data_IF_321452914163
#
_entry.id   IF_321452914163
#
_cell.length_a   1.000
_cell.length_b   1.000
_cell.length_c   1.000
_cell.angle_alpha   90.00
_cell.angle_beta   90.00
_cell.angle_gamma   90.00
#
_symmetry.space_group_name_H-M   'P 1'
#
loop_
_entity.id
_entity.type
_entity.pdbx_description
1 polymer ?
#
# COMPACT_ATOMS: atom_id res chain seq x y z
N UNK A 1 18.61 -21.29 -16.26
CA UNK A 1 19.70 -20.40 -16.08
C UNK A 1 20.45 -20.07 -17.43
N UNK A 2 20.58 -20.37 -18.29
CA UNK A 2 21.47 -19.87 -19.72
C UNK A 2 20.39 -19.09 -20.38
N UNK A 3 19.26 -18.45 -20.38
CA UNK A 3 18.27 -17.59 -21.41
C UNK A 3 18.63 -16.40 -20.21
N UNK A 4 18.44 -16.68 -19.10
CA UNK A 4 18.53 -15.12 -18.44
C UNK A 4 20.23 -14.67 -18.63
N UNK A 5 21.14 -15.25 -18.92
CA UNK A 5 22.44 -14.74 -19.05
C UNK A 5 22.75 -14.48 -19.91
N UNK A 6 22.33 -14.92 -20.61
CA UNK A 6 22.40 -14.56 -22.26
C UNK A 6 21.56 -13.25 -22.60
N UNK A 7 20.19 -12.69 -21.44
CA UNK A 7 19.56 -11.50 -22.03
C UNK A 7 20.76 -10.38 -20.78
N UNK A 8 21.48 -10.31 -19.92
CA UNK A 8 22.11 -9.69 -19.07
C UNK A 8 22.76 -8.31 -20.05
N UNK A 9 23.21 -8.67 -21.30
CA UNK A 9 23.97 -7.33 -21.63
C UNK A 9 22.70 -6.61 -22.45
N UNK A 10 21.97 -7.52 -23.00
CA UNK A 10 20.69 -6.89 -23.79
C UNK A 10 19.99 -5.65 -22.48
N UNK A 11 19.79 -6.35 -21.51
CA UNK A 11 19.16 -5.34 -20.64
C UNK A 11 19.63 -4.53 -20.05
N UNK A 12 21.05 -4.34 -20.14
CA UNK A 12 22.47 -3.06 -19.43
C UNK A 12 21.74 -2.24 -20.53
N UNK A 13 21.98 -2.64 -22.11
CA UNK A 13 22.14 -2.29 -23.07
C UNK A 13 20.56 -1.26 -23.01
N UNK A 14 19.59 -1.78 -22.76
CA UNK A 14 18.24 -0.93 -22.26
C UNK A 14 17.61 -0.28 -21.42
N UNK A 15 18.52 -0.23 -20.57
CA UNK A 15 18.43 0.96 -19.66
C UNK A 15 18.67 2.10 -19.57
N UNK A 16 17.63 2.76 -18.72
CA UNK A 16 16.62 4.32 -19.76
C UNK A 16 16.18 4.71 -17.83
N UNK A 17 16.36 5.97 -17.72
CA UNK A 17 15.45 6.50 -16.93
C UNK A 17 13.80 7.12 -17.18
N UNK A 18 13.63 6.92 -18.60
CA UNK A 18 12.56 6.74 -18.72
C UNK A 18 11.69 5.32 -19.10
N UNK A 19 12.60 4.11 -18.09
CA UNK A 19 12.29 2.83 -18.40
C UNK A 19 11.18 2.25 -16.89
N UNK A 20 10.77 3.33 -16.58
CA UNK A 20 10.05 2.79 -15.33
C UNK A 20 8.17 2.42 -16.28
N UNK A 21 7.87 2.77 -16.65
CA UNK A 21 6.10 1.69 -17.18
C UNK A 21 6.89 0.67 -18.05
N UNK A 22 8.21 0.31 -18.35
CA UNK A 22 8.71 -1.18 -19.28
C UNK A 22 8.95 -1.80 -17.92
N UNK A 23 9.24 -1.65 -17.02
CA UNK A 23 9.20 -2.09 -15.56
C UNK A 23 8.16 -2.88 -14.74
N UNK A 24 7.81 -1.54 -14.91
CA UNK A 24 5.64 -1.39 -14.06
C UNK A 24 5.32 -3.07 -14.89
N UNK A 25 5.56 -2.96 -16.42
CA UNK A 25 4.39 -3.57 -17.16
C UNK A 25 5.44 -5.55 -17.09
N UNK A 26 6.75 -5.39 -16.76
CA UNK A 26 7.16 -6.53 -16.63
C UNK A 26 7.46 -7.23 -15.14
N UNK A 27 6.94 -6.60 -14.17
CA UNK A 27 6.52 -7.59 -12.75
C UNK A 27 5.15 -7.86 -12.67
N UNK A 28 4.18 -7.95 -13.90
CA UNK A 28 2.98 -7.92 -13.53
C UNK A 28 2.37 -9.63 -13.85
N UNK A 29 1.48 -10.05 -12.81
CA UNK A 29 0.84 -11.32 -12.90
C UNK A 29 0.00 -11.82 -13.39
N UNK A 30 -0.78 -11.43 -12.90
CA UNK A 30 -2.28 -11.70 -12.56
C UNK A 30 -3.22 -10.07 -12.63
N UNK A 31 -2.38 -9.54 -12.35
CA UNK A 31 -3.02 -8.20 -12.86
C UNK A 31 -3.86 -7.65 -14.13
N UNK A 32 -4.70 -6.96 -13.87
CA UNK A 32 -5.05 -6.49 -14.96
C UNK A 32 -4.94 -5.23 -15.58
N UNK A 33 -4.21 -4.48 -14.83
CA UNK A 33 -3.60 -3.15 -14.84
C UNK A 33 -2.07 -3.13 -14.46
N UNK A 34 -1.36 -2.09 -14.65
CA UNK A 34 -0.17 -1.72 -14.35
C UNK A 34 -0.61 -0.92 -13.47
N UNK A 35 0.38 -0.49 -12.26
CA UNK A 35 0.17 -0.10 -11.17
C UNK A 35 1.19 0.69 -10.60
N UNK A 36 1.09 2.41 -10.88
CA UNK A 36 2.13 3.11 -10.88
C UNK A 36 1.84 4.45 -10.16
N UNK A 37 2.56 5.34 -9.86
CA UNK A 37 2.57 6.38 -8.60
C UNK A 37 3.08 7.21 -8.58
N UNK A 38 3.20 8.99 -8.71
CA UNK A 38 4.17 9.51 -8.22
C UNK A 38 3.38 11.09 -7.81
N UNK A 39 4.27 11.59 -7.36
CA UNK A 39 3.98 12.91 -6.39
C UNK A 39 5.04 14.15 -6.19
N UNK A 40 5.01 15.26 -6.35
CA UNK A 40 6.12 15.97 -6.39
C UNK A 40 6.05 17.33 -4.77
N UNK A 41 6.78 16.86 -4.07
CA UNK A 41 7.09 17.37 -2.90
C UNK A 41 8.20 18.94 -3.02
N UNK A 42 8.18 19.37 -1.52
CA UNK A 42 9.00 20.54 -1.07
C UNK A 42 10.07 19.76 0.06
N UNK A 43 11.53 19.64 -0.28
CA UNK A 43 11.69 19.01 1.08
C UNK A 43 13.16 19.87 0.63
N UNK A 44 13.75 19.99 2.00
CA UNK A 44 14.89 21.43 1.89
C UNK A 44 15.13 22.46 1.34
N UNK A 45 13.70 22.86 0.87
CA UNK A 45 13.63 23.84 0.15
C UNK A 45 13.49 23.68 -1.62
N UNK A 46 13.95 22.31 -1.69
CA UNK A 46 14.08 21.88 -3.19
C UNK A 46 12.76 20.88 -3.56
N UNK A 47 12.48 21.43 -4.77
CA UNK A 47 11.29 20.46 -5.18
C UNK A 47 11.74 18.84 -5.50
N UNK A 48 11.03 17.78 -4.47
CA UNK A 48 11.60 16.30 -4.54
C UNK A 48 10.23 15.61 -5.21
N UNK A 49 10.88 14.68 -6.10
CA UNK A 49 9.80 13.66 -6.60
C UNK A 49 10.29 12.37 -5.56
N UNK A 50 8.88 11.64 -5.47
CA UNK A 50 8.68 10.34 -4.88
C UNK A 50 8.02 9.72 -6.08
N UNK A 51 7.81 8.41 -6.94
CA UNK A 51 7.58 7.55 -7.48
C UNK A 51 7.49 6.09 -7.18
N UNK A 52 6.82 5.36 -7.37
CA UNK A 52 6.90 4.32 -7.70
C UNK A 52 5.74 3.11 -8.57
N UNK A 53 6.15 1.96 -8.54
CA UNK A 53 5.06 1.09 -9.07
C UNK A 53 4.68 -0.28 -8.02
N UNK A 54 4.01 -1.21 -7.77
CA UNK A 54 3.26 -2.18 -7.61
C UNK A 54 2.87 -3.45 -8.66
N UNK A 55 3.02 -4.64 -7.74
CA UNK A 55 2.36 -5.94 -8.76
C UNK A 55 1.69 -6.81 -7.43
N UNK A 56 0.20 -7.10 -7.99
CA UNK A 56 -0.56 -7.54 -6.96
C UNK A 56 -2.20 -7.50 -7.39
N UNK A 57 -2.61 -8.67 -7.29
CA UNK A 57 -4.45 -9.05 -7.60
C UNK A 57 -4.81 -10.44 -6.77
N UNK A 58 -3.91 -11.57 -6.68
CA UNK A 58 -4.14 -12.26 -5.92
C UNK A 58 -3.24 -12.53 -4.68
N UNK A 59 -4.00 -13.68 -3.72
CA UNK A 59 -2.73 -13.94 -2.52
C UNK A 59 -2.71 -12.60 -1.61
N UNK A 60 -3.62 -11.62 -1.29
CA UNK A 60 -3.10 -10.20 -0.87
C UNK A 60 -3.82 -10.59 0.55
N UNK A 61 -3.25 -10.56 1.50
CA UNK A 61 -3.10 -10.58 2.86
C UNK A 61 -2.13 -9.53 3.95
N UNK A 62 -1.24 -8.43 3.62
CA UNK A 62 -0.07 -8.25 3.77
C UNK A 62 0.17 -8.30 5.07
N UNK A 63 1.15 -8.73 5.53
CA UNK A 63 1.40 -8.99 6.66
C UNK A 63 3.70 -8.70 6.30
N UNK A 64 3.41 -7.92 5.74
CA UNK A 64 4.38 -8.83 4.17
C UNK A 64 3.49 -10.17 3.53
N UNK A 65 2.95 -9.71 2.49
CA UNK A 65 2.31 -10.54 1.56
C UNK A 65 0.80 -11.03 1.38
N UNK A 66 0.80 -10.99 -0.26
CA UNK A 66 1.58 -10.37 -1.57
C UNK A 66 1.53 -9.22 -1.81
N UNK A 67 2.26 -8.64 -2.53
CA UNK A 67 2.59 -7.46 -3.60
C UNK A 67 4.09 -7.94 -3.97
N UNK A 68 5.03 -6.77 -4.81
CA UNK A 68 5.67 -6.53 -5.34
C UNK A 68 5.72 -5.24 -5.28
N UNK A 69 6.70 -4.27 -4.83
CA UNK A 69 6.78 -2.97 -4.78
C UNK A 69 8.05 -2.14 -5.03
N UNK A 70 8.32 -1.37 -5.65
CA UNK A 70 9.49 -0.30 -5.94
C UNK A 70 8.60 1.33 -5.34
N UNK A 71 10.02 1.76 -4.57
CA UNK A 71 9.35 3.49 -4.25
C UNK A 71 10.75 3.70 -4.98
N UNK A 72 10.69 5.27 -5.36
CA UNK A 72 12.45 6.32 -5.93
C UNK A 72 12.10 7.35 -5.11
N UNK A 73 13.10 7.55 -4.65
CA UNK A 73 12.84 9.03 -4.37
C UNK A 73 14.05 9.78 -5.05
N UNK A 74 14.27 11.14 -5.42
CA UNK A 74 15.38 11.77 -5.56
C UNK A 74 15.73 12.84 -4.49
N UNK A 75 15.31 12.83 -3.69
CA UNK A 75 15.74 13.42 -1.89
C UNK A 75 17.18 12.50 -1.35
N UNK A 76 18.01 13.55 -0.76
CA UNK A 76 18.57 12.89 -0.03
C UNK A 76 18.48 13.14 1.64
N UNK A 77 18.51 12.04 1.83
CA UNK A 77 17.62 11.54 2.97
C UNK A 77 19.19 10.16 3.55
N UNK A 78 19.04 10.42 4.96
CA UNK A 78 20.02 8.91 5.91
C UNK A 78 19.17 8.04 5.61
N UNK A 79 20.40 7.16 5.15
CA UNK A 79 19.80 5.43 5.12
C UNK A 79 18.65 5.02 5.91
N UNK A 80 19.01 4.96 7.41
CA UNK A 80 18.09 4.32 8.33
C UNK A 80 17.04 5.45 8.56
N UNK A 81 16.72 7.07 8.34
CA UNK A 81 15.75 7.51 8.20
C UNK A 81 14.69 7.04 7.02
N UNK A 82 15.18 7.00 5.71
CA UNK A 82 14.73 6.40 4.42
C UNK A 82 14.18 5.11 4.77
N UNK A 83 15.10 3.90 5.85
CA UNK A 83 14.36 2.61 5.84
C UNK A 83 13.58 2.76 6.98
N UNK A 84 12.95 3.77 7.87
CA UNK A 84 12.03 3.73 8.83
C UNK A 84 10.52 4.50 7.94
N UNK A 85 11.04 5.78 7.14
CA UNK A 85 10.02 6.13 6.72
C UNK A 85 9.25 4.97 5.69
N UNK A 86 10.17 4.16 5.46
CA UNK A 86 9.38 3.15 3.94
C UNK A 86 8.81 2.21 4.77
N UNK A 87 9.39 1.68 6.15
CA UNK A 87 8.52 0.59 7.16
C UNK A 87 7.21 1.76 7.18
N UNK A 88 6.89 2.69 7.91
CA UNK A 88 5.74 2.95 7.94
C UNK A 88 4.95 3.52 7.25
N UNK A 89 5.53 4.02 5.83
CA UNK A 89 4.68 4.22 4.63
C UNK A 89 3.87 2.22 4.66
N UNK A 90 4.50 1.43 4.32
CA UNK A 90 4.24 0.07 4.43
C UNK A 90 3.30 -0.29 5.07
N UNK A 91 3.20 -0.13 6.58
CA UNK A 91 2.55 -0.52 7.57
C UNK A 91 1.00 0.96 7.11
N UNK A 92 0.80 1.89 6.74
CA UNK A 92 -0.22 3.02 6.45
C UNK A 92 -0.69 2.48 5.21
N UNK A 93 -0.48 1.20 4.30
CA UNK A 93 -0.80 0.99 2.92
C UNK A 93 -0.53 -0.70 2.54
N UNK A 94 0.34 -0.78 2.30
CA UNK A 94 0.14 -2.57 1.82
C UNK A 94 -0.22 -3.43 3.33
N UNK A 95 0.51 -3.35 4.14
CA UNK A 95 -0.11 -3.92 5.52
C UNK A 95 -1.71 -3.61 5.75
N UNK A 96 -2.12 -2.68 5.26
CA UNK A 96 -3.50 -2.33 5.74
C UNK A 96 -4.46 -2.88 4.34
N UNK A 97 -3.53 -3.69 3.44
CA UNK A 97 -5.37 -3.92 2.24
C UNK A 97 -5.23 -5.41 2.61
N UNK A 98 -6.46 -6.27 2.13
CA UNK A 98 -6.72 -7.64 1.90
C UNK A 98 -7.38 -7.87 0.75
N UNK A 99 -7.26 -9.09 -0.11
CA UNK A 99 -8.19 -9.27 -1.36
C UNK A 99 -9.14 -10.61 -0.62
N UNK A 100 -8.08 -11.65 -0.57
CA UNK A 100 -8.78 -12.91 -0.05
C UNK A 100 -8.38 -13.55 1.14
N UNK A 101 -7.24 -13.00 1.88
CA UNK A 101 -6.81 -13.50 3.27
C UNK A 101 -5.67 -14.26 3.37
N UNK A 102 -5.13 -14.89 2.02
CA UNK A 102 -3.91 -15.75 2.09
C UNK A 102 -2.70 -14.86 2.18
N UNK A 103 -1.41 -15.25 2.29
CA UNK A 103 -0.15 -14.86 2.50
C UNK A 103 0.81 -15.50 2.20
N UNK A 104 1.16 -14.83 1.19
CA UNK A 104 2.22 -15.19 -0.07
C UNK A 104 3.86 -15.61 0.77
N UNK A 105 4.81 -16.23 -0.16
CA UNK A 105 6.14 -16.93 0.25
C UNK A 105 7.13 -15.61 -0.13
N UNK A 106 6.55 -14.41 -0.81
CA UNK A 106 7.92 -13.81 -1.80
C UNK A 106 7.72 -12.20 -1.11
N UNK A 107 6.77 -11.52 -0.31
CA UNK A 107 7.39 -9.97 -0.48
C UNK A 107 8.20 -9.38 -0.44
N UNK A 108 8.23 -8.42 -0.68
CA UNK A 108 9.56 -7.77 -0.73
C UNK A 108 9.02 -5.83 -1.48
N UNK A 109 8.93 -4.97 -0.90
CA UNK A 109 9.03 -3.42 -1.02
C UNK A 109 10.31 -3.09 -0.52
N UNK A 110 10.80 -2.53 -1.43
CA UNK A 110 12.38 -1.74 -2.13
C UNK A 110 12.15 -0.47 -1.99
N UNK A 111 12.65 0.09 -1.35
CA UNK A 111 12.68 2.00 -1.54
C UNK A 111 14.47 2.18 -1.76
N UNK A 112 14.35 2.86 -3.00
CA UNK A 112 15.63 3.64 -3.38
C UNK A 112 15.54 5.06 -3.43
N UNK A 113 16.72 5.83 -2.37
CA UNK A 113 17.46 7.28 -2.65
C UNK A 113 18.40 7.43 -3.23
N UNK A 114 18.38 8.65 -4.43
CA UNK A 114 18.98 9.25 -5.11
C UNK A 114 19.90 10.39 -4.74
N UNK A 115 19.82 11.23 -4.13
CA UNK A 115 20.13 12.25 -3.73
C UNK A 115 19.81 13.04 -4.82
N UNK A 116 19.72 12.89 -5.80
CA UNK A 116 19.96 13.63 -7.04
C UNK A 116 18.60 15.12 -6.76
N UNK A 117 17.96 15.38 -6.13
CA UNK A 117 17.21 17.02 -5.63
C UNK A 117 18.03 17.83 -5.26
N UNK A 118 19.39 17.38 -4.87
CA UNK A 118 20.20 18.62 -3.49
C UNK A 118 19.53 19.45 -2.56
N UNK A 119 18.79 19.08 -2.23
CA UNK A 119 18.10 18.85 -1.06
C UNK A 119 19.23 19.15 0.44
N UNK A 120 18.82 19.85 1.23
CA UNK A 120 19.86 19.54 2.44
C UNK A 120 19.43 17.81 3.32
N UNK A 121 20.18 17.61 3.45
CA UNK A 121 19.93 15.79 3.61
C UNK A 121 19.43 15.28 5.08
N UNK A 122 18.24 14.73 4.50
CA UNK A 122 17.24 14.74 5.43
C UNK A 122 17.59 13.51 6.68
N UNK A 123 18.00 13.98 8.12
CA UNK A 123 18.90 13.20 9.11
C UNK A 123 17.84 12.95 9.89
N UNK A 124 16.47 13.25 10.48
CA UNK A 124 15.53 13.19 11.17
C UNK A 124 14.46 12.83 10.26
N UNK A 125 13.67 11.95 11.25
CA UNK A 125 12.23 12.07 10.29
C UNK A 125 10.86 12.72 10.98
N UNK A 126 11.00 13.01 11.86
CA UNK A 126 10.75 13.99 13.16
C UNK A 126 10.42 15.68 12.49
N UNK A 127 11.70 15.66 11.95
CA UNK A 127 11.63 17.23 10.82
C UNK A 127 10.67 17.37 10.22
N UNK A 128 10.81 18.76 9.70
CA UNK A 128 9.57 19.39 8.82
C UNK A 128 9.80 18.55 7.56
N UNK A 129 11.49 18.09 7.09
CA UNK A 129 11.58 17.90 5.74
C UNK A 129 11.29 16.65 5.56
N UNK A 130 10.92 15.59 7.28
CA UNK A 130 11.40 14.33 7.11
C UNK A 130 9.80 13.93 7.32
N UNK A 131 9.02 14.51 7.77
CA UNK A 131 7.37 14.76 8.20
C UNK A 131 6.71 15.29 6.17
N UNK A 132 7.22 15.79 5.38
CA UNK A 132 6.69 16.32 4.12
C UNK A 132 7.25 15.21 3.17
N UNK A 133 8.57 14.45 3.37
CA UNK A 133 9.15 13.12 2.52
C UNK A 133 7.87 12.07 2.82
N UNK A 134 7.83 11.66 4.37
CA UNK A 134 7.20 10.68 4.78
C UNK A 134 5.48 10.52 4.34
N UNK A 135 4.69 12.00 4.00
CA UNK A 135 3.76 12.66 3.61
C UNK A 135 3.67 11.95 2.23
N UNK A 136 4.88 12.13 1.09
CA UNK A 136 5.10 11.96 -0.23
C UNK A 136 4.97 10.64 -0.37
N UNK A 137 5.99 9.96 0.53
CA UNK A 137 5.93 8.45 0.33
C UNK A 137 4.43 7.99 0.65
N UNK A 138 4.05 8.00 1.70
CA UNK A 138 2.81 7.33 2.16
C UNK A 138 1.96 7.79 1.11
N UNK A 139 1.59 8.75 0.44
CA UNK A 139 0.85 8.79 -0.92
C UNK A 139 1.15 7.73 -1.85
N UNK A 140 2.26 7.86 -2.03
CA UNK A 140 2.33 7.00 -3.47
C UNK A 140 1.90 5.56 -3.03
N UNK A 141 2.52 5.28 -1.51
CA UNK A 141 1.94 3.97 -1.00
C UNK A 141 0.70 3.10 -1.30
N UNK A 142 0.18 4.32 -0.44
CA UNK A 142 -0.98 4.37 -0.30
C UNK A 142 -2.40 4.18 -2.04
N UNK A 143 -1.52 4.94 -3.08
CA UNK A 143 -2.03 4.93 -4.09
C UNK A 143 -1.36 3.47 -4.76
N UNK A 144 -0.65 2.70 -4.37
CA UNK A 144 -0.37 1.59 -5.12
C UNK A 144 -1.35 0.79 -4.55
N UNK A 145 -1.60 0.73 -2.84
CA UNK A 145 -2.31 -0.54 -2.11
C UNK A 145 -3.52 -0.43 -2.53
N UNK A 146 -4.62 0.82 -2.74
CA UNK A 146 -5.55 1.30 -3.09
C UNK A 146 -5.45 0.16 -4.76
N UNK A 147 -4.26 0.38 -5.92
CA UNK A 147 -4.88 0.18 -6.86
C UNK A 147 -4.57 -1.44 -6.88
N UNK A 148 -3.95 -1.79 -6.15
CA UNK A 148 -3.81 -3.50 -5.91
C UNK A 148 -5.39 -4.02 -5.29
N UNK A 149 -5.84 -3.36 -4.18
CA UNK A 149 -7.01 -4.09 -3.80
C UNK A 149 -8.31 -3.44 -4.77
N UNK A 150 -8.35 -2.51 -5.82
CA UNK A 150 -9.09 -2.17 -6.64
C UNK A 150 -9.24 -3.33 -7.63
N UNK A 151 -7.97 -3.59 -8.31
CA UNK A 151 -7.71 -4.66 -9.41
C UNK A 151 -7.26 -6.45 -8.85
N UNK A 152 -8.11 -6.36 -7.71
CA UNK A 152 -7.99 -8.18 -7.53
C UNK A 152 -8.91 -8.41 -7.60
N UNK A 153 -8.19 -10.25 -7.70
CA UNK A 153 -8.55 -11.37 -8.79
C UNK A 153 -10.05 -11.31 -8.44
N UNK A 154 -11.28 -10.99 -9.78
CA UNK A 154 -12.61 -11.21 -9.52
C UNK A 154 -13.30 -9.84 -8.78
N UNK A 155 -12.35 -8.84 -8.68
CA UNK A 155 -13.16 -7.99 -7.93
C UNK A 155 -14.02 -6.53 -8.74
N UNK A 156 -14.94 -6.79 -8.62
CA UNK A 156 -16.13 -5.69 -9.61
C UNK A 156 -15.77 -4.13 -8.61
N UNK A 157 -15.79 -3.95 -6.95
CA UNK A 157 -15.62 -2.55 -6.37
C UNK A 157 -14.51 -3.09 -5.45
N UNK A 158 -13.93 -1.63 -5.21
CA UNK A 158 -13.22 -1.21 -3.54
C UNK A 158 -13.79 -1.38 -2.29
N UNK A 159 -13.88 -1.62 -1.98
CA UNK A 159 -14.30 -1.79 -0.16
C UNK A 159 -13.12 -0.91 0.68
N UNK A 160 -13.59 0.19 1.29
CA UNK A 160 -12.36 0.76 2.23
C UNK A 160 -13.35 0.84 3.58
N UNK A 161 -12.98 0.27 4.82
CA UNK A 161 -13.44 0.11 6.43
C UNK A 161 -12.49 1.19 7.07
N UNK A 162 -13.40 2.59 7.36
CA UNK A 162 -12.47 3.13 8.94
C UNK A 162 -13.27 2.90 9.57
N UNK A 163 -12.35 2.97 11.12
CA UNK A 163 -12.43 2.66 11.62
C UNK A 163 -12.03 3.95 12.77
N UNK A 164 -13.12 4.00 13.95
CA UNK A 164 -12.60 5.02 15.01
C UNK A 164 -13.29 4.79 16.42
N UNK A 165 -13.07 5.18 17.23
CA UNK A 165 -13.59 5.23 18.63
C UNK A 165 -12.67 3.88 19.10
N UNK A 166 -12.01 3.00 18.45
CA UNK A 166 -11.42 2.00 19.32
C UNK A 166 -10.41 2.49 20.05
N UNK A 167 -9.78 1.59 21.15
CA UNK A 167 -8.68 1.58 22.49
C UNK A 167 -7.65 1.89 22.14
N UNK A 168 -7.28 1.46 20.38
CA UNK A 168 -6.32 1.89 20.18
C UNK A 168 -5.72 1.87 18.58
N UNK A 169 -4.89 2.10 17.95
CA UNK A 169 -4.90 1.59 15.98
C UNK A 169 -4.35 0.36 16.07
N UNK A 170 -3.85 -0.10 16.80
CA UNK A 170 -3.81 -2.11 16.87
C UNK A 170 -5.76 -2.55 16.74
N UNK A 171 -6.35 -1.93 17.74
CA UNK A 171 -7.74 -2.24 17.72
C UNK A 171 -8.51 -1.72 16.79
N UNK A 172 -8.20 -0.92 16.15
CA UNK A 172 -8.71 -0.45 14.76
C UNK A 172 -8.30 -0.96 13.82
N UNK A 173 -7.00 -1.47 13.25
CA UNK A 173 -6.85 -2.13 12.39
C UNK A 173 -7.18 -3.47 12.34
N UNK A 174 -7.20 -4.23 13.44
CA UNK A 174 -8.16 -5.63 14.02
C UNK A 174 -9.27 -5.82 13.19
N UNK A 175 -10.36 -4.51 13.52
CA UNK A 175 -11.99 -4.76 13.56
C UNK A 175 -11.95 -4.08 12.17
N UNK A 176 -10.82 -3.58 11.47
CA UNK A 176 -11.47 -3.21 9.86
C UNK A 176 -10.64 -3.98 9.20
N UNK A 177 -9.52 -5.07 9.33
CA UNK A 177 -9.28 -6.27 8.65
C UNK A 177 -10.00 -7.19 8.95
N UNK A 178 -10.65 -7.97 9.89
CA UNK A 178 -11.94 -8.52 10.06
C UNK A 178 -12.89 -8.56 9.26
N UNK A 179 -13.31 -6.93 9.22
CA UNK A 179 -14.59 -6.80 8.28
C UNK A 179 -14.19 -6.70 6.84
N UNK A 180 -13.00 -6.50 6.47
CA UNK A 180 -12.35 -6.43 5.18
C UNK A 180 -12.29 -8.15 4.47
N UNK A 181 -11.62 -8.99 5.32
CA UNK A 181 -12.21 -10.16 5.07
C UNK A 181 -12.93 -11.05 5.16
N UNK A 182 -13.88 -10.61 5.63
CA UNK A 182 -15.38 -10.77 6.06
C UNK A 182 -15.87 -11.58 4.45
N UNK A 183 -16.03 -13.03 4.30
CA UNK A 183 -16.45 -13.57 3.00
C UNK A 183 -18.09 -12.65 3.00
N UNK A 184 -18.82 -12.96 3.74
CA UNK A 184 -20.35 -12.22 3.96
C UNK A 184 -20.34 -10.97 3.88
N UNK A 185 -19.58 -10.11 4.32
CA UNK A 185 -19.61 -8.33 3.92
C UNK A 185 -19.11 -8.76 2.42
N UNK A 186 -18.28 -9.07 1.93
CA UNK A 186 -17.97 -8.98 0.34
C UNK A 186 -19.00 -9.15 -0.58
N UNK A 187 -19.65 -10.54 0.14
CA UNK A 187 -20.56 -10.83 -1.03
C UNK A 187 -21.93 -9.95 -0.72
N UNK A 188 -22.31 -9.19 0.27
CA UNK A 188 -23.35 -8.40 0.50
C UNK A 188 -22.47 -6.94 -0.18
N UNK A 189 -21.73 -6.45 -0.47
CA UNK A 189 -21.18 -5.60 -1.24
C UNK A 189 -20.78 -5.89 -2.15
N UNK A 190 -21.16 -6.98 -2.89
CA UNK A 190 -20.50 -7.58 -4.34
C UNK A 190 -22.39 -7.76 -4.69
N UNK A 191 -23.24 -7.97 -4.23
CA UNK A 191 -24.43 -7.88 -4.31
C UNK A 191 -25.89 -6.54 -4.08
N UNK A 192 -24.20 -5.49 -3.74
CA UNK A 192 -25.49 -4.20 -3.53
C UNK A 192 -25.99 -4.24 -2.14
N UNK A 193 -25.99 -5.45 -1.48
CA UNK A 193 -26.50 -5.08 -0.29
C UNK A 193 -26.06 -4.27 0.79
N UNK A 194 -26.68 -3.18 1.68
CA UNK A 194 -26.00 -2.26 2.18
C UNK A 194 -26.15 -2.79 3.77
N UNK A 195 -25.91 -4.13 4.36
CA UNK A 195 -25.79 -5.43 5.15
C UNK A 195 -25.03 -5.17 6.51
N UNK A 196 -25.20 -4.22 6.77
CA UNK A 196 -25.06 -3.77 8.32
C UNK A 196 -24.82 -4.83 9.23
N UNK A 197 -25.46 -5.47 9.75
CA UNK A 197 -25.65 -6.63 9.98
C UNK A 197 -24.62 -7.45 10.38
N UNK A 198 -24.16 -7.92 8.62
CA UNK A 198 -22.54 -8.44 8.57
C UNK A 198 -21.60 -7.86 8.95
N UNK A 199 -21.24 -6.18 8.88
CA UNK A 199 -20.47 -5.57 9.07
C UNK A 199 -20.31 -5.78 10.98
N UNK A 200 -20.89 -5.62 11.34
CA UNK A 200 -21.51 -6.05 12.71
C UNK A 200 -20.66 -7.07 13.47
N UNK A 201 -21.69 -8.26 12.74
CA UNK A 201 -20.71 -9.75 13.04
C UNK A 201 -19.60 -9.87 12.84
N UNK A 202 -18.84 -9.04 11.65
CA UNK A 202 -17.83 -9.11 11.16
C UNK A 202 -16.46 -8.17 11.94
N UNK A 203 -17.00 -7.32 12.72
CA UNK A 203 -16.29 -6.61 14.11
C UNK A 203 -16.47 -7.59 14.97
N UNK A 204 -17.55 -8.03 15.21
CA UNK A 204 -17.65 -8.79 16.88
C UNK A 204 -16.79 -9.95 16.82
N UNK A 205 -16.44 -10.60 15.39
CA UNK A 205 -15.33 -11.85 15.14
C UNK A 205 -13.76 -10.92 15.66
N UNK A 206 -13.62 -9.83 15.95
CA UNK A 206 -12.04 -9.16 15.34
C UNK A 206 -10.87 -9.54 17.05
N UNK A 207 -11.87 -10.39 17.37
CA UNK A 207 -10.96 -10.52 18.81
C UNK A 207 -10.79 -8.85 19.71
N UNK A 208 -11.73 -7.95 19.39
CA UNK A 208 -11.00 -6.78 20.20
C UNK A 208 -12.13 -6.11 21.12
N UNK A 209 -12.38 -6.36 22.59
CA UNK A 209 -13.33 -5.79 23.04
C UNK A 209 -13.77 -4.41 23.13
N UNK A 210 -15.45 -4.39 22.31
CA UNK A 210 -16.24 -3.34 22.29
C UNK A 210 -17.66 -3.38 23.11
N UNK A 211 -18.10 -2.37 23.49
CA UNK A 211 -19.50 -2.42 23.79
C UNK A 211 -21.01 -1.89 22.58
N UNK A 212 -21.36 -3.44 22.54
CA UNK A 212 -22.26 -3.83 21.15
C UNK A 212 -23.39 -2.79 21.25
N UNK A 213 -23.67 -2.01 22.37
CA UNK A 213 -24.71 -0.46 22.39
C UNK A 213 -24.35 0.04 22.11
N UNK A 214 -23.14 0.52 21.66
CA UNK A 214 -21.93 1.30 21.33
C UNK A 214 -21.69 1.73 19.69
N UNK A 215 -22.16 0.29 19.13
CA UNK A 215 -21.35 0.15 17.90
C UNK A 215 -22.16 0.90 16.46
N UNK A 216 -22.00 2.14 16.27
CA UNK A 216 -22.39 2.71 15.07
C UNK A 216 -21.57 1.97 13.90
N UNK A 217 -22.33 1.95 12.92
CA UNK A 217 -21.63 1.50 11.44
C UNK A 217 -22.05 2.70 10.53
N UNK A 218 -21.37 2.60 9.30
CA UNK A 218 -21.99 3.87 8.27
C UNK A 218 -21.25 3.04 7.30
N UNK A 219 -22.47 3.55 6.17
CA UNK A 219 -22.11 3.55 4.28
C UNK A 219 -22.07 4.47 3.48
N UNK A 220 -21.11 4.61 3.24
CA UNK A 220 -21.01 5.98 2.28
C UNK A 220 -21.96 7.78 2.77
N UNK A 221 -21.44 7.66 3.93
CA UNK A 221 -21.95 8.50 5.06
C UNK A 221 -22.94 8.11 5.64
N UNK A 222 -23.55 7.53 5.24
CA UNK A 222 -25.71 7.19 5.90
C UNK A 222 -25.06 6.25 7.27
N UNK A 223 -25.39 6.46 8.21
CA UNK A 223 -25.78 5.39 9.04
C UNK A 223 -26.60 4.79 9.00
#
# INVERSE_FOLDING_TARGET
MGKYVAAVPALVAAASADGGDAAARAILTTDLVEKTAAVRGTVGGRRVTVGGMAKGSGMIHPNMATMLGFVTTDADVAPGVWAALVTAAADASFNAITVDGDTSTNDTLVGLASGAAGNARVTDAASADGVALAAALTAVCVRLAKAIARDGEGATVLVEVGVTGAASDAAARAVARAVAGSSLTKAAVFGRDPNWGRIAAAAGRAGVPFEQGALGVALGGCP
#
